data_IF_597316844748
#
_entry.id   IF_597316844748
#
_cell.length_a   1.000
_cell.length_b   1.000
_cell.length_c   1.000
_cell.angle_alpha   90.00
_cell.angle_beta   90.00
_cell.angle_gamma   90.00
#
_symmetry.space_group_name_H-M   'P 1'
#
loop_
_entity.id
_entity.type
_entity.pdbx_description
1 polymer ?
#
# COMPACT_ATOMS: atom_id res chain seq x y z
N UNK A 1 -0.05 13.12 6.64
CA UNK A 1 0.95 13.01 5.44
C UNK A 1 2.28 12.30 5.49
N UNK A 2 3.19 12.52 7.19
CA UNK A 2 4.45 12.04 6.94
C UNK A 2 4.64 10.40 6.09
N UNK A 3 3.59 9.85 6.91
CA UNK A 3 3.71 7.87 6.40
C UNK A 3 3.35 7.79 4.89
N UNK A 4 3.06 8.54 4.23
CA UNK A 4 2.72 8.71 2.57
C UNK A 4 3.91 9.09 1.92
N UNK A 5 4.48 10.38 2.90
CA UNK A 5 5.79 10.85 2.05
C UNK A 5 7.18 10.38 2.44
N UNK A 6 6.90 9.26 3.20
CA UNK A 6 8.03 8.84 3.75
C UNK A 6 8.77 7.61 2.68
N UNK A 7 10.01 7.81 2.22
CA UNK A 7 10.41 7.07 0.85
C UNK A 7 10.92 5.49 2.16
N UNK A 8 11.35 4.75 1.08
CA UNK A 8 11.66 3.15 1.83
C UNK A 8 12.85 2.81 2.03
N UNK A 9 13.14 2.12 3.40
CA UNK A 9 14.84 2.11 3.30
C UNK A 9 15.57 1.08 2.42
N UNK A 10 16.72 2.00 2.58
CA UNK A 10 17.60 0.88 1.30
C UNK A 10 17.90 -0.66 1.92
N UNK A 11 17.22 -1.15 2.70
CA UNK A 11 17.67 -2.63 2.84
C UNK A 11 16.09 -2.86 3.26
N UNK A 12 15.13 -2.13 2.81
CA UNK A 12 13.77 -2.47 3.42
C UNK A 12 13.44 -4.47 3.19
N UNK A 13 13.49 -4.93 1.77
CA UNK A 13 13.22 -5.72 1.11
C UNK A 13 14.21 -7.04 1.87
N UNK A 14 15.43 -6.78 2.53
CA UNK A 14 16.39 -7.24 3.38
C UNK A 14 16.16 -7.45 4.81
N UNK A 15 15.16 -6.91 5.48
CA UNK A 15 14.79 -6.91 6.69
C UNK A 15 13.37 -7.97 6.63
N UNK A 16 12.89 -8.31 5.37
CA UNK A 16 11.74 -9.15 5.74
C UNK A 16 11.64 -10.70 6.18
N UNK A 17 10.85 -10.81 6.63
CA UNK A 17 10.97 -12.08 7.58
C UNK A 17 11.03 -13.08 6.24
N UNK A 18 11.28 -14.73 6.42
CA UNK A 18 11.14 -15.41 5.36
C UNK A 18 10.17 -16.57 5.81
N UNK A 19 10.11 -16.62 7.24
CA UNK A 19 9.45 -17.95 8.02
C UNK A 19 7.83 -17.64 7.68
N UNK A 20 6.73 -16.31 7.38
CA UNK A 20 5.72 -16.11 7.35
C UNK A 20 5.75 -14.82 6.61
N UNK A 21 5.24 -14.40 5.66
CA UNK A 21 4.50 -13.16 4.88
C UNK A 21 3.68 -12.44 5.65
N UNK A 22 2.93 -12.98 6.80
CA UNK A 22 1.83 -12.07 6.92
C UNK A 22 2.26 -12.17 8.89
N UNK A 23 1.85 -11.08 9.50
CA UNK A 23 2.21 -10.77 10.71
C UNK A 23 0.20 -10.50 11.22
N UNK A 24 -0.06 -11.20 12.42
CA UNK A 24 -1.27 -10.53 13.21
C UNK A 24 -0.70 -10.28 14.69
N UNK A 25 -1.11 -9.26 15.57
CA UNK A 25 -0.97 -8.87 16.62
C UNK A 25 -2.70 -8.63 17.05
N UNK A 26 -2.94 -8.93 17.80
CA UNK A 26 -4.50 -9.08 18.46
C UNK A 26 -4.75 -9.90 19.75
N UNK A 27 -5.47 -8.94 20.91
CA UNK A 27 -5.73 -8.97 21.72
C UNK A 27 -7.29 -9.70 22.71
N UNK A 28 -8.05 -8.90 21.22
CA UNK A 28 -9.60 -8.70 21.40
C UNK A 28 -9.78 -10.14 20.81
N UNK A 29 -10.01 -11.21 21.26
CA UNK A 29 -10.87 -12.90 20.29
C UNK A 29 -12.04 -13.01 20.66
N UNK A 30 -12.81 -12.13 20.78
CA UNK A 30 -14.11 -12.20 21.01
C UNK A 30 -14.93 -10.33 19.80
N UNK A 31 -14.19 -10.68 18.96
CA UNK A 31 -14.53 -9.23 18.24
C UNK A 31 -15.56 -9.95 17.39
N UNK A 32 -16.32 -8.72 17.65
CA UNK A 32 -17.99 -8.64 16.70
C UNK A 32 -17.63 -9.22 14.84
N UNK A 33 -16.96 -8.30 14.80
CA UNK A 33 -16.60 -9.37 12.96
C UNK A 33 -16.86 -10.48 12.75
N UNK A 34 -16.04 -11.75 13.88
CA UNK A 34 -15.92 -13.01 13.65
C UNK A 34 -14.22 -13.13 12.68
N UNK A 35 -13.52 -12.04 12.06
CA UNK A 35 -12.03 -12.18 11.93
C UNK A 35 -11.54 -13.22 12.10
N UNK A 36 -11.48 -13.79 13.75
CA UNK A 36 -10.76 -14.46 14.18
C UNK A 36 -10.98 -15.96 13.10
N UNK A 37 -12.20 -16.48 13.51
CA UNK A 37 -12.66 -17.52 12.52
C UNK A 37 -12.24 -17.47 11.13
N UNK A 38 -12.24 -16.46 10.17
CA UNK A 38 -11.35 -16.47 8.91
C UNK A 38 -10.16 -16.80 8.90
N UNK A 39 -9.61 -16.04 9.82
CA UNK A 39 -8.12 -15.72 10.32
C UNK A 39 -7.37 -17.66 10.60
N UNK A 40 -8.04 -18.19 11.05
CA UNK A 40 -8.05 -19.60 11.34
C UNK A 40 -8.02 -20.17 10.31
N UNK A 41 -8.92 -20.56 9.42
CA UNK A 41 -9.29 -20.89 8.36
C UNK A 41 -8.02 -20.31 6.90
N UNK A 42 -7.64 -19.27 7.29
CA UNK A 42 -6.76 -18.61 6.44
C UNK A 42 -5.15 -19.10 6.45
N UNK A 43 -4.80 -19.11 8.00
CA UNK A 43 -4.14 -19.99 8.36
C UNK A 43 -3.60 -21.65 7.80
N UNK A 44 -4.62 -22.21 7.64
CA UNK A 44 -4.44 -23.35 6.73
C UNK A 44 -3.97 -23.44 5.36
N UNK A 45 -3.78 -22.32 4.99
CA UNK A 45 -3.64 -22.10 3.25
C UNK A 45 -1.89 -21.31 3.22
N UNK A 46 -2.31 -20.55 4.52
CA UNK A 46 -0.83 -19.57 4.37
C UNK A 46 -0.34 -19.26 5.34
N UNK A 47 1.07 -19.16 5.86
CA UNK A 47 1.51 -18.91 7.19
C UNK A 47 1.54 -17.39 7.79
N UNK A 48 1.04 -17.79 8.87
CA UNK A 48 0.32 -16.30 9.86
C UNK A 48 1.08 -16.79 11.16
N UNK A 49 2.04 -15.46 11.65
CA UNK A 49 2.64 -15.68 12.80
C UNK A 49 1.47 -14.86 13.55
N UNK A 50 1.12 -15.09 14.17
CA UNK A 50 0.40 -14.44 15.08
C UNK A 50 0.43 -13.96 16.86
N UNK A 51 0.74 -12.77 17.05
CA UNK A 51 1.02 -12.77 18.70
C UNK A 51 0.31 -12.15 18.86
N UNK A 52 0.07 -12.45 20.44
CA UNK A 52 -0.74 -11.47 21.51
C UNK A 52 -1.94 -12.91 22.20
N UNK A 53 -2.74 -12.58 22.40
CA UNK A 53 -3.83 -13.96 22.80
C UNK A 53 -4.78 -14.56 22.32
N UNK A 54 -4.62 -13.97 20.72
CA UNK A 54 -5.78 -14.66 19.63
C UNK A 54 -4.67 -15.59 18.77
N UNK A 55 -5.26 -17.06 19.01
CA UNK A 55 -4.39 -17.74 17.75
C UNK A 55 -3.13 -18.12 18.06
N UNK A 56 -2.27 -17.30 18.75
CA UNK A 56 -1.08 -17.20 19.07
C UNK A 56 0.18 -18.42 18.68
N UNK A 57 0.20 -18.32 17.69
CA UNK A 57 1.58 -19.20 16.94
C UNK A 57 2.82 -19.20 17.28
N UNK A 58 3.32 -17.30 17.97
CA UNK A 58 4.16 -17.11 18.36
C UNK A 58 4.42 -16.45 19.72
N UNK A 59 5.23 -17.22 20.16
CA UNK A 59 5.43 -15.45 21.57
C UNK A 59 6.16 -14.57 21.46
N UNK A 60 5.78 -13.68 22.08
CA UNK A 60 6.47 -12.00 21.45
C UNK A 60 7.42 -11.93 22.08
N UNK A 61 8.49 -11.62 20.85
CA UNK A 61 10.13 -11.56 20.93
C UNK A 61 10.37 -10.40 22.37
N UNK A 62 11.15 -10.70 23.46
CA UNK A 62 11.57 -9.92 24.06
C UNK A 62 12.38 -8.96 23.93
N UNK A 63 13.36 -8.72 22.88
CA UNK A 63 14.32 -8.17 22.27
C UNK A 63 13.57 -7.03 21.29
N UNK A 64 12.50 -7.50 20.74
CA UNK A 64 12.26 -6.50 19.53
C UNK A 64 10.49 -5.81 20.63
N UNK A 65 10.37 -4.17 19.84
CA UNK A 65 9.23 -3.78 19.92
C UNK A 65 8.43 -4.13 19.04
N UNK A 66 6.97 -3.96 19.13
CA UNK A 66 5.63 -4.10 18.17
C UNK A 66 6.16 -3.47 16.96
N UNK A 67 6.48 -2.38 16.95
CA UNK A 67 6.77 -0.88 15.69
C UNK A 67 7.82 -2.62 14.91
N UNK A 68 8.89 -2.72 15.80
CA UNK A 68 10.06 -3.49 15.27
C UNK A 68 9.63 -4.37 14.65
N UNK A 69 9.20 -5.43 15.43
CA UNK A 69 8.64 -6.67 14.72
C UNK A 69 7.48 -6.72 13.13
N UNK A 70 6.71 -5.56 13.07
CA UNK A 70 6.07 -4.88 12.08
C UNK A 70 6.83 -4.44 11.31
N UNK A 71 7.99 -4.23 11.79
CA UNK A 71 8.65 -3.82 10.29
C UNK A 71 9.47 -5.06 9.38
N UNK A 72 9.59 -5.96 10.18
CA UNK A 72 9.84 -7.28 9.59
C UNK A 72 9.26 -8.11 8.50
N UNK A 73 7.94 -7.67 8.37
CA UNK A 73 6.88 -8.52 7.81
C UNK A 73 6.65 -7.45 6.93
N UNK A 74 6.12 -8.47 5.42
CA UNK A 74 5.50 -8.17 4.39
C UNK A 74 4.39 -7.52 4.21
N UNK A 75 3.40 -8.17 5.44
CA UNK A 75 1.96 -8.19 5.28
C UNK A 75 1.45 -7.91 6.89
N UNK A 76 0.33 -7.20 7.31
CA UNK A 76 -0.18 -6.87 8.12
C UNK A 76 -1.93 -6.82 8.07
N UNK A 77 -1.86 -8.05 9.40
CA UNK A 77 -3.20 -7.62 9.15
C UNK A 77 -4.10 -7.00 10.01
N UNK A 78 -3.97 -5.49 9.22
CA UNK A 78 -5.03 -4.20 9.83
C UNK A 78 -6.41 -4.69 10.05
N UNK A 79 -7.06 -5.51 10.37
CA UNK A 79 -8.35 -6.19 10.58
C UNK A 79 -9.46 -5.63 12.08
N UNK A 80 -10.13 -4.68 12.13
CA UNK A 80 -10.84 -4.15 12.76
C UNK A 80 -11.45 -4.88 14.01
N UNK A 81 -12.04 -4.66 14.73
CA UNK A 81 -12.74 -5.97 15.77
C UNK A 81 -14.19 -5.72 15.09
N UNK A 82 -14.99 -4.94 14.41
CA UNK A 82 -16.14 -4.74 14.09
C UNK A 82 -16.24 -3.87 12.57
N UNK A 83 -17.22 -4.25 11.98
CA UNK A 83 -17.31 -3.71 10.63
C UNK A 83 -18.14 -2.51 10.62
N UNK A 84 -18.15 -0.98 11.19
CA UNK A 84 -18.73 -0.23 10.84
C UNK A 84 -18.07 0.98 9.75
N UNK A 85 -18.97 1.30 9.66
CA UNK A 85 -18.71 3.02 8.65
C UNK A 85 -17.12 3.67 9.36
N UNK A 86 -16.51 4.43 8.75
CA UNK A 86 -15.38 4.85 9.37
C UNK A 86 -14.42 4.49 10.17
N UNK A 87 -14.27 3.30 10.88
CA UNK A 87 -14.11 2.57 11.90
C UNK A 87 -12.65 1.99 11.72
N UNK A 88 -11.84 3.05 11.18
CA UNK A 88 -10.24 2.90 10.59
C UNK A 88 -9.58 3.05 12.03
N UNK A 89 -8.54 2.57 12.81
CA UNK A 89 -7.88 2.48 13.33
C UNK A 89 -6.67 2.69 13.52
N UNK A 90 -5.73 2.91 14.98
CA UNK A 90 -4.13 2.49 14.61
C UNK A 90 -3.71 1.05 14.05
N UNK A 91 -4.28 0.12 13.94
CA UNK A 91 -4.02 -1.21 12.74
C UNK A 91 -3.82 -0.38 11.91
N UNK A 92 -4.69 0.02 10.26
CA UNK A 92 -4.26 0.79 9.55
C UNK A 92 -2.53 1.62 9.71
N UNK A 93 -2.86 2.55 10.31
CA UNK A 93 -1.92 3.78 10.47
C UNK A 93 -0.43 3.45 10.77
N UNK A 94 -0.58 2.17 11.82
CA UNK A 94 0.69 1.69 12.21
C UNK A 94 1.07 0.31 11.06
N UNK A 95 0.86 0.45 10.39
CA UNK A 95 0.85 -0.72 9.23
C UNK A 95 1.31 0.09 8.18
N UNK A 96 0.90 1.18 7.35
CA UNK A 96 0.78 2.22 6.67
C UNK A 96 2.25 2.66 7.26
N UNK A 97 2.85 3.06 8.40
CA UNK A 97 3.82 3.84 9.00
C UNK A 97 4.96 2.95 8.81
N UNK A 98 4.60 1.83 9.81
CA UNK A 98 5.93 0.92 9.54
C UNK A 98 6.20 0.09 8.44
N UNK A 99 5.25 0.37 7.29
CA UNK A 99 6.14 0.11 6.34
C UNK A 99 5.73 -1.46 5.72
N UNK A 100 4.57 -2.37 5.79
CA UNK A 100 4.03 -3.61 5.66
C UNK A 100 2.90 -2.71 4.72
N UNK A 101 1.96 -3.59 3.50
CA UNK A 101 1.34 -3.67 3.11
C UNK A 101 -0.03 -4.55 3.91
N UNK A 102 -0.73 -3.31 4.22
CA UNK A 102 -2.05 -3.49 5.03
C UNK A 102 -2.85 -4.86 4.46
N UNK A 103 -3.60 -6.03 5.17
CA UNK A 103 -4.68 -6.63 5.03
C UNK A 103 -5.54 -6.03 5.66
N UNK A 104 -6.56 -5.17 4.99
CA UNK A 104 -7.79 -5.06 5.71
C UNK A 104 -9.56 -4.86 5.87
N UNK A 105 -9.79 -5.53 6.76
CA UNK A 105 -11.15 -5.04 6.68
C UNK A 105 -11.61 -4.42 7.81
N UNK A 106 -12.96 -3.74 7.79
CA UNK A 106 -13.66 -2.93 8.80
C UNK A 106 -14.78 -2.26 8.04
N UNK A 107 -14.54 -1.11 7.64
CA UNK A 107 -15.68 -0.20 7.06
C UNK A 107 -16.03 -0.99 5.64
N UNK A 108 -16.77 -0.41 4.85
CA UNK A 108 -17.44 -0.98 3.79
C UNK A 108 -16.71 -0.43 2.53
N UNK A 109 -16.45 1.08 2.93
CA UNK A 109 -15.52 1.87 2.09
C UNK A 109 -13.72 2.30 3.06
N UNK A 110 -12.77 1.91 2.48
CA UNK A 110 -11.57 2.51 2.48
C UNK A 110 -11.33 4.12 2.47
N UNK A 111 -11.68 4.85 1.11
CA UNK A 111 -11.51 5.69 0.28
C UNK A 111 -11.29 7.22 1.48
N UNK A 112 -9.83 7.63 0.91
CA UNK A 112 -9.32 8.39 1.64
C UNK A 112 -8.46 8.57 3.28
N UNK A 113 -8.97 6.69 3.87
CA UNK A 113 -7.71 6.34 4.46
C UNK A 113 -6.87 5.70 4.06
N UNK A 114 -6.71 4.92 2.90
CA UNK A 114 -5.31 4.51 2.20
C UNK A 114 -4.83 5.86 1.13
N UNK A 115 -3.80 5.45 1.15
CA UNK A 115 -2.87 6.18 0.43
C UNK A 115 -3.40 6.23 -1.11
N UNK A 116 -3.79 5.05 -1.81
CA UNK A 116 -4.13 5.01 -2.92
C UNK A 116 -5.14 3.83 -3.27
N UNK A 117 -5.56 3.14 -4.03
CA UNK A 117 -6.39 2.36 -3.93
C UNK A 117 -4.77 0.37 -4.29
N UNK A 118 -4.01 1.53 -4.97
CA UNK A 118 -3.05 0.21 -4.89
C UNK A 118 -1.93 0.41 -3.37
N UNK A 119 -2.54 0.36 -2.23
CA UNK A 119 -1.90 0.44 -0.98
C UNK A 119 -2.40 -0.34 0.03
N UNK A 120 -3.30 -1.03 -0.05
CA UNK A 120 -3.91 -1.62 0.96
C UNK A 120 -4.68 -3.25 0.08
N UNK A 121 -4.62 -4.55 0.77
CA UNK A 121 -5.66 -5.31 0.19
C UNK A 121 -6.74 -6.07 0.60
N UNK A 122 -7.48 -5.68 0.25
CA UNK A 122 -9.33 -5.65 0.94
C UNK A 122 -9.45 -7.41 1.04
N UNK A 123 -9.60 -7.59 2.23
CA UNK A 123 -9.96 -9.24 2.24
C UNK A 123 -11.35 -9.54 2.40
N UNK A 124 -12.55 -8.51 1.83
CA UNK A 124 -13.87 -8.53 1.65
C UNK A 124 -13.84 -9.14 0.02
N UNK A 125 -12.72 -8.98 -0.56
CA UNK A 125 -12.52 -9.10 -1.95
C UNK A 125 -12.16 -10.57 -2.12
N UNK A 126 -12.13 -11.40 -1.12
CA UNK A 126 -11.59 -12.73 -1.74
C UNK A 126 -12.42 -13.46 -0.32
N UNK A 127 -13.97 -13.97 -0.45
CA UNK A 127 -14.73 -14.92 0.23
C UNK A 127 -14.02 -16.17 0.28
N UNK A 128 -13.22 -16.33 -0.57
CA UNK A 128 -12.75 -17.79 -0.40
C UNK A 128 -11.14 -17.55 0.55
N UNK A 129 -11.12 -17.80 1.80
CA UNK A 129 -10.11 -17.67 2.12
C UNK A 129 -8.40 -18.46 1.30
N UNK A 130 -8.93 -19.54 0.52
CA UNK A 130 -7.97 -20.09 -0.29
C UNK A 130 -7.44 -18.61 -1.43
N UNK A 131 -8.37 -18.36 -2.09
CA UNK A 131 -7.85 -17.02 -3.08
C UNK A 131 -7.33 -16.08 -1.88
N UNK A 132 -7.52 -15.73 -1.36
CA UNK A 132 -6.68 -14.80 -0.59
C UNK A 132 -5.12 -15.13 0.05
N UNK A 133 -5.36 -16.40 -0.31
CA UNK A 133 -3.98 -17.29 0.46
C UNK A 133 -2.99 -17.18 -1.00
N UNK A 134 -3.52 -17.61 -2.33
CA UNK A 134 -2.88 -17.61 -3.23
C UNK A 134 -2.25 -16.40 -3.79
N UNK A 135 -3.02 -15.22 -3.78
CA UNK A 135 -3.25 -14.10 -4.05
C UNK A 135 -1.59 -13.19 -3.17
N UNK A 136 -2.13 -13.11 -1.58
CA UNK A 136 -0.46 -13.20 -0.53
C UNK A 136 0.33 -14.16 -1.18
N UNK A 137 0.54 -15.40 -1.51
CA UNK A 137 1.66 -16.10 -2.19
C UNK A 137 2.26 -15.56 -2.73
N UNK A 138 0.95 -15.36 -4.47
CA UNK A 138 1.83 -14.43 -4.88
C UNK A 138 2.95 -13.24 -4.79
N UNK A 139 2.23 -12.31 -4.29
CA UNK A 139 2.82 -11.28 -3.74
C UNK A 139 3.82 -11.36 -3.06
N UNK A 140 4.32 -12.73 -1.84
CA UNK A 140 5.37 -12.69 -1.44
C UNK A 140 6.25 -12.93 -2.67
N UNK A 141 6.13 -14.08 -3.76
CA UNK A 141 7.04 -14.76 -4.18
C UNK A 141 7.84 -13.81 -5.44
N UNK A 142 7.15 -11.98 -5.35
CA UNK A 142 7.37 -11.70 -6.39
C UNK A 142 7.43 -9.92 -5.81
N UNK A 143 8.91 -9.95 -5.25
CA UNK A 143 9.25 -8.72 -4.53
C UNK A 143 8.83 -7.26 -6.03
N UNK A 144 8.65 -7.19 -7.45
CA UNK A 144 8.24 -6.27 -7.65
C UNK A 144 7.43 -6.62 -7.71
N UNK A 145 5.90 -7.23 -8.03
CA UNK A 145 4.26 -7.28 -7.65
C UNK A 145 3.58 -6.98 -6.18
N UNK A 146 4.51 -7.00 -4.98
CA UNK A 146 4.63 -6.57 -3.96
C UNK A 146 5.11 -5.14 -3.82
N UNK A 147 6.08 -4.56 -4.27
CA UNK A 147 6.41 -3.31 -3.96
C UNK A 147 5.80 -2.47 -4.85
N UNK A 148 4.94 -2.67 -5.63
CA UNK A 148 4.08 -1.60 -6.68
C UNK A 148 2.60 -1.60 -5.68
N UNK A 149 2.80 -1.87 -4.32
CA UNK A 149 1.96 -1.37 -3.30
C UNK A 149 2.72 -0.15 -2.64
N UNK A 150 3.86 -0.46 -2.76
CA UNK A 150 4.91 0.48 -1.74
C UNK A 150 5.31 1.88 -2.97
N UNK A 151 4.62 1.98 -4.00
CA UNK A 151 5.16 2.47 -5.38
C UNK A 151 5.07 3.92 -4.71
N UNK A 152 3.89 4.21 -4.07
CA UNK A 152 3.51 5.60 -3.86
C UNK A 152 4.74 6.19 -2.69
N UNK A 153 5.23 5.32 -2.26
CA UNK A 153 6.73 5.71 -1.23
C UNK A 153 7.77 5.80 -1.87
N UNK A 154 7.98 5.02 -2.95
CA UNK A 154 9.02 4.60 -3.52
C UNK A 154 9.27 5.94 -4.46
N UNK A 155 7.98 6.50 -4.56
CA UNK A 155 8.11 7.64 -5.80
C UNK A 155 8.15 9.24 -5.11
N UNK A 156 8.01 9.08 -3.41
CA UNK A 156 7.73 9.91 -2.43
C UNK A 156 8.99 11.13 -2.48
N UNK A 157 9.84 10.94 -3.34
CA UNK A 157 11.39 12.08 -3.27
C UNK A 157 11.17 12.47 -4.63
N UNK A 158 10.42 12.28 -5.36
CA UNK A 158 10.44 12.40 -7.06
C UNK A 158 9.48 13.00 -7.66
N UNK A 159 8.12 12.70 -7.03
CA UNK A 159 6.77 12.95 -7.33
C UNK A 159 5.76 13.61 -6.38
N UNK A 160 5.44 14.60 -6.73
CA UNK A 160 4.45 15.07 -5.44
C UNK A 160 3.12 14.50 -4.82
N UNK A 161 3.09 14.29 -3.95
CA UNK A 161 1.21 13.48 -3.57
C UNK A 161 0.42 13.94 -4.30
N UNK A 162 0.43 14.52 -4.97
CA UNK A 162 -1.26 15.04 -5.81
C UNK A 162 -1.14 13.77 -7.54
N UNK A 163 0.33 14.05 -7.49
CA UNK A 163 1.00 12.38 -8.44
C UNK A 163 0.40 11.40 -8.51
N UNK A 164 0.51 10.89 -6.81
CA UNK A 164 0.65 9.03 -6.79
C UNK A 164 -0.16 9.14 -5.43
N UNK A 165 -1.07 9.49 -4.98
CA UNK A 165 -1.62 9.72 -3.94
C UNK A 165 -3.47 10.26 -4.19
N UNK A 166 -4.45 9.30 -3.78
CA UNK A 166 -5.78 9.38 -3.69
C UNK A 166 -6.16 11.28 -3.56
N UNK A 167 -7.12 12.20 -4.38
CA UNK A 167 -7.30 13.16 -3.91
C UNK A 167 -7.93 13.58 -2.56
N UNK A 168 -8.65 12.35 -2.32
CA UNK A 168 -9.82 12.93 -1.32
C UNK A 168 -8.33 12.06 0.06
N UNK A 169 -7.71 11.00 -0.03
CA UNK A 169 -6.50 11.03 0.80
C UNK A 169 -5.48 12.59 1.16
N UNK A 170 -5.43 13.05 0.19
CA UNK A 170 -4.70 14.07 0.25
C UNK A 170 -5.33 15.12 0.83
N UNK A 171 -6.88 15.77 0.54
CA UNK A 171 -7.17 16.39 1.25
C UNK A 171 -7.83 16.29 3.01
N UNK A 172 -8.02 15.37 3.27
CA UNK A 172 -8.01 14.78 4.51
C UNK A 172 -7.07 14.73 5.11
N UNK A 173 -5.57 14.33 4.84
CA UNK A 173 -4.67 14.20 5.81
C UNK A 173 -3.17 15.16 5.70
N UNK A 174 -3.00 16.24 4.21
CA UNK A 174 -2.35 16.81 3.75
C UNK A 174 -2.46 18.14 5.42
N UNK A 175 -3.22 18.61 5.32
CA UNK A 175 -3.20 19.58 6.77
C UNK A 175 -3.77 19.20 8.07
N UNK A 176 -2.53 19.12 9.26
CA UNK A 176 -2.80 18.48 9.93
C UNK A 176 -3.26 19.33 11.13
N UNK A 177 -3.54 20.50 11.00
CA UNK A 177 -4.75 21.13 11.93
C UNK A 177 -5.95 20.83 11.29
N UNK A 178 -6.41 21.03 10.04
CA UNK A 178 -7.41 20.72 9.42
C UNK A 178 -7.75 19.16 9.97
N UNK A 179 -6.43 18.27 9.52
CA UNK A 179 -6.83 16.52 10.38
C UNK A 179 -7.50 16.85 11.99
N UNK A 180 -6.49 17.34 12.76
CA UNK A 180 -7.01 17.55 13.89
C UNK A 180 -8.15 17.94 14.67
N UNK A 181 -8.49 18.67 13.15
CA UNK A 181 -9.55 19.75 13.99
C UNK A 181 -11.05 18.54 13.54
N UNK A 182 -10.74 17.82 11.84
CA UNK A 182 -12.24 17.37 11.85
C UNK A 182 -12.30 16.36 12.71
N UNK A 183 -11.22 15.54 13.28
CA UNK A 183 -10.70 14.11 14.55
C UNK A 183 -11.39 14.62 15.65
N UNK A 184 -10.61 15.68 15.90
CA UNK A 184 -11.00 16.00 17.57
C UNK A 184 -12.80 16.28 17.95
N UNK A 185 -13.55 16.83 16.89
CA UNK A 185 -14.82 16.86 17.12
C UNK A 185 -15.38 15.51 16.98
N UNK A 186 -15.14 14.31 16.05
CA UNK A 186 -15.48 12.92 16.05
C UNK A 186 -15.32 12.28 17.28
N UNK A 187 -14.22 12.35 17.98
CA UNK A 187 -13.94 11.40 19.28
C UNK A 187 -14.83 12.32 20.32
N UNK A 188 -14.73 13.36 20.86
CA UNK A 188 -15.83 14.24 21.68
C UNK A 188 -17.19 14.09 21.60
N UNK A 189 -17.72 13.83 20.48
CA UNK A 189 -18.57 13.77 20.06
C UNK A 189 -19.47 12.69 20.58
N UNK A 190 -18.40 11.33 20.04
CA UNK A 190 -18.97 10.11 20.23
C UNK A 190 -18.87 9.83 21.87
N UNK A 191 -17.93 10.17 22.43
CA UNK A 191 -17.74 9.96 23.89
C UNK A 191 -18.66 10.59 24.52
N UNK A 192 -19.01 12.46 24.58
CA UNK A 192 -19.88 12.66 25.04
C UNK A 192 -21.79 12.41 24.96
N UNK A 193 -22.05 11.97 23.80
CA UNK A 193 -22.69 11.50 23.85
C UNK A 193 -23.51 9.88 24.38
N UNK A 194 -22.53 9.71 24.99
CA UNK A 194 -22.72 8.16 24.91
C UNK A 194 -22.75 8.75 26.79
N UNK A 195 -21.50 8.90 27.20
CA UNK A 195 -21.26 9.26 28.58
C UNK A 195 -21.93 9.93 29.31
N UNK A 196 -22.71 11.19 28.86
CA UNK A 196 -23.49 12.28 29.70
C UNK A 196 -25.06 11.63 29.84
N UNK A 197 -25.70 11.51 28.63
CA UNK A 197 -26.57 10.65 28.70
C UNK A 197 -26.54 9.15 30.10
N UNK A 198 -25.66 8.75 30.31
CA UNK A 198 -26.05 7.29 31.23
C UNK A 198 -25.30 7.66 32.76
N UNK A 199 -24.08 9.21 32.56
CA UNK A 199 -23.96 9.78 33.84
C UNK A 199 -24.99 10.05 35.04
N UNK A 200 -25.71 10.88 34.09
CA UNK A 200 -27.14 11.64 34.41
C UNK A 200 -27.89 11.21 34.70
N UNK A 201 -28.52 9.73 34.88
CA UNK A 201 -29.69 9.02 34.61
C UNK A 201 -29.82 7.58 35.45
N UNK A 202 -28.90 7.36 35.81
CA UNK A 202 -28.52 6.36 36.27
C UNK A 202 -28.90 4.76 35.94
N UNK A 203 -29.47 4.72 34.26
CA UNK A 203 -29.83 3.70 34.06
C UNK A 203 -28.87 3.46 32.73
N UNK A 204 -28.64 1.97 32.79
CA UNK A 204 -27.86 1.30 31.71
C UNK A 204 -28.37 1.70 30.05
N UNK A 205 -27.39 2.45 29.34
CA UNK A 205 -27.72 2.92 27.93
C UNK A 205 -28.58 2.11 27.12
N UNK A 206 -29.99 2.78 27.07
CA UNK A 206 -30.55 1.93 26.09
C UNK A 206 -30.63 3.05 24.79
N UNK A 207 -30.17 2.26 23.58
CA UNK A 207 -29.12 2.46 22.54
C UNK A 207 -30.78 3.23 21.67
N UNK A 208 -31.71 2.37 21.59
CA UNK A 208 -32.95 2.59 20.63
C UNK A 208 -33.23 3.92 21.19
N UNK A 209 -33.53 4.35 22.72
CA UNK A 209 -34.29 5.65 23.00
C UNK A 209 -33.05 7.31 22.38
N UNK A 210 -31.64 6.45 22.53
CA UNK A 210 -30.85 7.51 22.07
C UNK A 210 -30.61 7.77 20.51
N UNK A 211 -31.20 6.87 20.29
CA UNK A 211 -31.10 6.73 18.18
C UNK A 211 -32.84 8.08 18.06
N UNK A 212 -33.23 7.66 18.86
CA UNK A 212 -35.14 8.56 18.66
C UNK A 212 -34.68 9.56 19.16
N UNK A 213 -33.74 10.00 20.18
CA UNK A 213 -33.69 11.82 20.64
C UNK A 213 -32.95 12.20 20.03
N UNK A 214 -31.74 12.06 19.04
CA UNK A 214 -30.95 12.78 18.30
C UNK A 214 -31.60 13.55 16.99
N UNK A 215 -31.50 15.51 17.39
CA UNK A 215 -31.71 16.13 16.19
C UNK A 215 -30.94 16.10 15.38
N UNK A 216 -29.99 15.01 15.44
CA UNK A 216 -29.32 15.51 13.95
C UNK A 216 -28.62 13.95 13.56
N UNK A 217 -29.56 13.06 13.25
CA UNK A 217 -29.68 11.46 12.81
C UNK A 217 -28.67 11.40 11.65
N UNK A 218 -28.65 12.78 10.54
CA UNK A 218 -27.49 12.84 9.61
C UNK A 218 -25.86 12.97 9.93
N UNK A 219 -25.45 13.15 11.77
CA UNK A 219 -24.02 13.48 12.38
C UNK A 219 -23.78 11.71 13.43
N UNK A 220 -24.88 11.52 13.64
CA UNK A 220 -24.74 10.92 14.73
C UNK A 220 -25.71 9.38 14.42
N UNK A 221 -25.11 8.69 14.00
CA UNK A 221 -25.25 7.48 14.06
C UNK A 221 -24.69 6.81 14.79
N UNK A 222 -26.05 5.99 15.78
CA UNK A 222 -25.73 5.34 16.94
C UNK A 222 -27.12 4.43 16.25
N UNK A 223 -26.59 3.53 15.66
CA UNK A 223 -27.27 2.56 15.41
C UNK A 223 -26.80 1.19 15.65
N UNK A 224 -27.38 -0.27 15.13
CA UNK A 224 -26.78 -1.65 15.15
C UNK A 224 -25.44 -1.79 14.10
N UNK A 225 -25.46 -1.47 13.15
CA UNK A 225 -24.87 -1.46 11.53
C UNK A 225 -23.40 -1.66 12.20
N UNK A 226 -23.20 -0.60 13.10
CA UNK A 226 -21.26 -1.05 13.40
C UNK A 226 -21.55 -3.01 14.56
N UNK A 227 -22.25 -3.56 14.84
CA UNK A 227 -22.26 -4.59 15.38
C UNK A 227 -23.15 -5.84 14.42
N UNK A 228 -22.95 -5.46 13.11
CA UNK A 228 -23.12 -6.79 12.72
C UNK A 228 -22.51 -8.37 12.87
N UNK A 229 -23.19 -8.81 13.82
CA UNK A 229 -22.27 -9.47 14.16
C UNK A 229 -22.11 -10.77 13.07
N UNK A 230 -20.59 -11.23 13.03
CA UNK A 230 -20.51 -12.55 12.03
C UNK A 230 -20.21 -12.77 10.58
N UNK A 231 -20.20 -10.93 10.07
CA UNK A 231 -19.02 -10.68 8.84
C UNK A 231 -18.06 -12.51 8.41
N UNK A 232 -17.71 -12.80 9.12
CA UNK A 232 -16.60 -13.49 9.30
C UNK A 232 -16.98 -15.27 9.24
N UNK A 233 -17.98 -15.35 10.06
CA UNK A 233 -18.33 -16.61 10.66
C UNK A 233 -18.40 -17.60 9.75
N UNK A 234 -18.77 -17.81 8.53
CA UNK A 234 -18.99 -18.49 7.69
C UNK A 234 -17.97 -19.59 7.42
N UNK A 235 -16.81 -18.37 7.46
CA UNK A 235 -14.82 -19.23 7.44
C UNK A 235 -15.31 -20.39 8.13
N UNK A 236 -15.68 -20.44 9.54
CA UNK A 236 -15.76 -22.01 10.44
C UNK A 236 -15.92 -23.04 9.90
N UNK A 237 -17.05 -23.07 8.80
CA UNK A 237 -17.90 -23.97 7.87
C UNK A 237 -17.39 -25.12 6.75
N UNK A 238 -16.13 -24.58 6.60
CA UNK A 238 -15.03 -24.96 5.95
C UNK A 238 -15.22 -24.53 4.18
N UNK A 239 -15.00 -25.32 3.51
CA UNK A 239 -14.99 -25.64 1.82
C UNK A 239 -16.77 -25.97 1.61
N UNK A 240 -17.72 -25.58 0.51
CA UNK A 240 -17.46 -24.20 -0.21
C UNK A 240 -17.59 -23.08 0.93
N UNK A 241 -17.14 -22.03 0.49
CA UNK A 241 -16.89 -20.84 1.51
C UNK A 241 -17.93 -19.82 0.79
N UNK A 242 -19.04 -19.95 0.79
CA UNK A 242 -19.99 -19.62 -0.05
C UNK A 242 -21.55 -18.83 1.02
N UNK A 243 -21.46 -19.17 1.78
CA UNK A 243 -22.46 -18.76 3.14
C UNK A 243 -22.08 -17.28 3.08
N UNK A 244 -21.13 -16.15 2.44
CA UNK A 244 -21.87 -14.93 3.04
C UNK A 244 -22.50 -13.77 2.53
N UNK A 245 -23.11 -12.94 2.95
CA UNK A 245 -24.65 -11.90 2.54
C UNK A 245 -23.73 -10.69 2.27
N UNK A 246 -22.09 -10.35 1.81
CA UNK A 246 -22.11 -9.14 1.16
C UNK A 246 -21.61 -9.05 0.12
N UNK A 247 -21.79 -8.05 -0.84
CA UNK A 247 -21.08 -7.77 -2.01
C UNK A 247 -19.50 -7.86 -1.97
N UNK A 248 -18.81 -8.89 -2.62
CA UNK A 248 -17.24 -8.73 -2.46
C UNK A 248 -16.59 -7.35 -3.18
N UNK A 249 -15.89 -6.57 -2.73
CA UNK A 249 -14.69 -5.67 -3.00
C UNK A 249 -14.40 -6.20 -4.65
N UNK A 250 -14.02 -5.64 -5.66
CA UNK A 250 -12.93 -5.25 -6.57
C UNK A 250 -11.95 -6.20 -6.07
N UNK A 251 -11.25 -6.99 -6.51
CA UNK A 251 -9.98 -7.95 -6.47
C UNK A 251 -9.14 -6.73 -6.74
N UNK A 252 -7.89 -6.69 -5.82
CA UNK A 252 -6.93 -6.31 -6.04
C UNK A 252 -5.54 -6.81 -7.33
N UNK A 253 -6.42 -7.03 -8.45
CA UNK A 253 -5.46 -7.14 -9.40
C UNK A 253 -3.96 -6.77 -10.14
N UNK A 254 -4.26 -5.40 -9.41
CA UNK A 254 -3.25 -4.76 -10.20
C UNK A 254 -1.92 -5.18 -10.00
N UNK A 255 -1.52 -6.22 -9.07
CA UNK A 255 -0.41 -7.16 -9.05
C UNK A 255 -0.21 -7.84 -10.90
N UNK A 256 -1.03 -8.46 -10.92
CA UNK A 256 -1.26 -9.46 -12.41
C UNK A 256 -0.88 -8.71 -13.16
N UNK A 257 -1.29 -7.28 -13.42
CA UNK A 257 -0.70 -6.23 -14.68
C UNK A 257 0.58 -5.84 -14.38
N UNK A 258 1.09 -5.86 -13.37
CA UNK A 258 2.84 -5.24 -13.41
C UNK A 258 3.15 -6.61 -14.06
N UNK A 259 2.69 -7.58 -14.20
CA UNK A 259 3.16 -9.26 -15.12
C UNK A 259 3.58 -8.85 -16.41
N UNK A 260 1.71 -8.64 -16.36
CA UNK A 260 1.75 -8.44 -18.15
C UNK A 260 2.77 -6.93 -18.82
N UNK A 261 2.76 -6.12 -18.21
CA UNK A 261 3.39 -4.89 -19.06
C UNK A 261 5.17 -5.59 -18.66
N UNK A 262 5.39 -5.95 -17.77
CA UNK A 262 6.92 -7.09 -17.72
C UNK A 262 7.56 -7.53 -18.77
N UNK A 263 5.98 -8.27 -19.03
CA UNK A 263 6.04 -9.24 -20.17
C UNK A 263 6.13 -8.38 -22.01
N UNK A 264 5.17 -7.33 -21.98
CA UNK A 264 5.17 -6.86 -23.15
C UNK A 264 6.74 -5.83 -23.06
N UNK A 265 7.12 -5.52 -22.02
CA UNK A 265 8.60 -4.57 -22.20
C UNK A 265 10.13 -5.22 -22.35
N UNK A 266 9.64 -6.57 -21.71
CA UNK A 266 10.67 -8.05 -22.47
C UNK A 266 10.85 -7.93 -23.53
N UNK A 267 9.26 -8.60 -24.37
CA UNK A 267 9.32 -9.11 -25.61
C UNK A 267 9.87 -7.70 -26.52
N UNK A 268 9.52 -6.29 -26.38
CA UNK A 268 9.91 -5.27 -27.20
C UNK A 268 11.68 -4.92 -26.77
N UNK A 269 11.96 -5.36 -25.75
CA UNK A 269 13.78 -5.33 -25.83
C UNK A 269 14.38 -6.43 -26.53
N UNK A 270 13.77 -7.50 -26.68
CA UNK A 270 14.67 -8.84 -27.58
C UNK A 270 14.19 -8.58 -29.02
N UNK A 271 13.65 -7.49 -29.27
CA UNK A 271 13.23 -7.77 -31.14
C UNK A 271 14.93 -7.22 -31.81
N UNK A 272 15.90 -7.01 -31.03
CA UNK A 272 17.17 -6.18 -31.84
C UNK A 272 18.29 -7.41 -31.45
N UNK A 273 18.08 -8.50 -32.02
CA UNK A 273 19.55 -9.10 -32.45
C UNK A 273 18.93 -10.42 -33.35
N UNK A 274 19.05 -9.73 -34.67
CA UNK A 274 19.51 -11.57 -36.01
C UNK A 274 20.39 -10.69 -36.71
N UNK A 275 21.74 -11.28 -36.54
CA UNK A 275 22.87 -11.14 -37.53
C UNK A 275 22.29 -11.99 -38.80
N UNK A 276 22.24 -12.23 -39.74
CA UNK A 276 21.98 -12.94 -40.85
C UNK A 276 24.04 -12.37 -41.74
N UNK A 277 24.19 -13.59 -41.14
CA UNK A 277 25.91 -13.63 -42.59
C UNK A 277 25.32 -14.17 -43.77
N UNK A 278 26.23 -13.38 -44.51
CA UNK A 278 26.49 -14.29 -46.09
C UNK A 278 27.43 -13.97 -46.37
N UNK A 279 28.29 -15.23 -46.73
CA UNK A 279 29.55 -15.27 -47.13
C UNK A 279 30.18 -14.70 -48.84
N UNK A 280 30.61 -14.03 -49.27
CA UNK A 280 31.43 -13.77 -50.42
C UNK A 280 33.07 -13.79 -50.59
N UNK A 281 33.11 -14.91 -51.87
CA UNK A 281 34.29 -14.70 -51.76
C UNK A 281 35.06 -13.90 -52.88
N UNK A 282 36.14 -13.65 -52.58
CA UNK A 282 37.21 -12.29 -53.27
C UNK A 282 37.47 -13.19 -55.03
N UNK A 283 37.67 -12.39 -55.92
CA UNK A 283 38.68 -12.29 -56.79
C UNK A 283 38.57 -10.56 -57.65
N UNK A 284 40.23 -10.59 -58.29
CA UNK A 284 41.22 -9.70 -58.12
C UNK A 284 40.37 -8.44 -59.10
N UNK A 285 40.29 -6.93 -58.83
CA UNK A 285 41.52 -6.00 -59.31
C UNK A 285 41.64 -5.26 -60.95
N UNK A 286 41.48 -4.37 -60.72
CA UNK A 286 42.04 -3.30 -62.12
C UNK A 286 42.08 -1.59 -61.49
N UNK A 287 43.09 -0.91 -61.45
CA UNK A 287 43.42 0.41 -61.17
C UNK A 287 42.71 1.26 -62.21
N UNK A 288 41.81 2.40 -61.61
CA UNK A 288 41.87 3.62 -61.84
C UNK A 288 41.66 4.84 -60.71
N UNK A 289 42.47 5.59 -60.68
CA UNK A 289 42.67 6.04 -58.91
C UNK A 289 41.55 7.33 -59.26
N UNK A 290 41.02 7.77 -58.11
CA UNK A 290 41.02 9.15 -57.54
C UNK A 290 40.86 10.46 -58.80
N UNK A 291 39.47 10.86 -58.23
CA UNK A 291 39.52 12.71 -57.65
C UNK A 291 38.00 12.59 -57.82
N UNK A 292 37.21 13.41 -56.73
CA UNK A 292 36.09 13.86 -56.51
C UNK A 292 35.12 13.92 -55.11
N UNK A 293 35.67 13.65 -53.72
CA UNK A 293 35.08 13.80 -52.61
C UNK A 293 35.33 15.50 -52.49
N UNK A 294 33.68 15.87 -52.65
CA UNK A 294 33.36 16.39 -51.79
C UNK A 294 31.88 17.16 -52.58
N UNK A 295 30.51 17.10 -52.04
CA UNK A 295 29.12 17.62 -52.13
C UNK A 295 28.30 16.93 -50.56
N UNK A 296 28.56 17.43 -49.73
CA UNK A 296 28.14 18.74 -48.55
C UNK A 296 27.04 19.40 -49.44
N UNK A 297 25.77 19.25 -48.93
CA UNK A 297 25.54 19.33 -47.39
C UNK A 297 23.47 19.66 -46.92
N UNK A 298 23.19 18.49 -46.38
CA UNK A 298 21.95 18.28 -45.56
C UNK A 298 21.46 17.83 -44.36
N UNK A 299 22.08 17.87 -43.45
CA UNK A 299 21.57 17.34 -41.94
C UNK A 299 21.94 18.75 -41.15
N UNK A 300 20.88 19.18 -40.35
CA UNK A 300 20.10 19.81 -39.53
C UNK A 300 21.29 19.92 -38.55
N UNK A 301 22.08 20.86 -38.79
CA UNK A 301 22.46 21.00 -37.38
C UNK A 301 21.37 21.86 -36.34
N UNK A 302 20.97 21.05 -35.45
CA UNK A 302 20.02 21.55 -34.68
C UNK A 302 20.24 21.35 -32.74
N UNK A 303 20.70 19.97 -32.92
CA UNK A 303 20.58 19.26 -31.73
C UNK A 303 21.50 18.81 -30.77
N UNK A 304 22.88 18.83 -31.50
CA UNK A 304 23.77 18.65 -30.46
C UNK A 304 24.83 20.00 -29.72
N UNK A 305 24.35 20.94 -30.39
CA UNK A 305 24.39 22.44 -29.66
C UNK A 305 23.54 22.34 -28.26
N UNK A 306 22.69 22.06 -28.57
CA UNK A 306 21.71 22.21 -27.09
C UNK A 306 22.21 21.47 -25.98
N UNK A 307 23.06 20.54 -26.28
CA UNK A 307 23.39 19.50 -24.94
C UNK A 307 24.79 20.00 -24.49
N UNK A 308 25.36 20.44 -25.32
CA UNK A 308 27.10 21.14 -25.12
C UNK A 308 26.57 22.14 -24.35
N UNK A 309 25.69 22.66 -24.48
CA UNK A 309 25.52 24.57 -23.84
C UNK A 309 25.11 24.13 -22.70
N UNK A 310 23.98 23.34 -22.10
CA UNK A 310 23.31 22.90 -20.87
C UNK A 310 24.71 22.11 -20.20
N UNK A 311 25.34 21.34 -20.86
CA UNK A 311 26.64 20.28 -19.54
C UNK A 311 27.48 21.43 -19.69
N UNK A 312 27.53 22.96 -20.33
CA UNK A 312 28.61 24.05 -19.76
C UNK A 312 28.17 25.07 -18.71
N UNK A 313 26.67 24.98 -18.69
CA UNK A 313 26.24 25.95 -17.70
C UNK A 313 25.99 24.88 -16.73
N UNK A 314 25.83 23.53 -16.48
CA UNK A 314 25.66 22.57 -15.47
C UNK A 314 27.32 22.71 -14.35
N UNK A 315 28.19 22.97 -14.59
CA UNK A 315 29.49 22.89 -14.79
C UNK A 315 29.94 24.13 -14.06
N UNK A 316 29.41 25.05 -14.64
CA UNK A 316 30.26 26.63 -14.20
C UNK A 316 29.06 26.82 -12.32
N UNK A 317 27.91 26.46 -12.47
CA UNK A 317 27.42 26.67 -11.30
C UNK A 317 27.85 25.82 -9.67
N UNK A 318 28.18 24.51 -10.31
CA UNK A 318 29.16 24.12 -9.24
C UNK A 318 30.21 24.19 -8.67
N UNK A 319 30.97 25.04 -9.76
CA UNK A 319 32.25 25.68 -9.37
C UNK A 319 31.98 27.11 -8.27
N UNK A 320 31.46 27.35 -8.09
CA UNK A 320 30.83 28.41 -6.62
C UNK A 320 30.46 28.12 -5.63
N UNK A 321 30.12 26.87 -5.93
CA UNK A 321 29.66 26.13 -3.81
C UNK A 321 30.90 25.41 -3.31
N UNK A 322 32.03 25.51 -3.83
CA UNK A 322 33.21 24.88 -3.13
C UNK A 322 34.25 25.65 -3.19
N UNK A 323 34.00 27.18 -2.73
CA UNK A 323 34.95 28.53 -2.20
C UNK A 323 34.50 28.96 -1.19
N UNK A 324 33.41 28.83 -0.72
CA UNK A 324 32.86 29.60 0.33
C UNK A 324 32.56 28.66 1.78
N UNK A 325 33.34 27.79 2.47
CA UNK A 325 32.67 27.19 3.83
C UNK A 325 33.94 26.81 4.29
N UNK A 326 35.25 27.16 4.62
CA UNK A 326 36.24 26.88 5.21
C UNK A 326 36.71 28.22 5.69
N UNK A 327 36.14 28.85 6.44
CA UNK A 327 36.46 30.12 7.48
C UNK A 327 34.98 29.91 8.40
N UNK A 328 35.39 29.15 9.86
CA UNK A 328 34.81 30.05 10.68
C UNK A 328 33.59 28.82 11.36
N UNK A 329 34.91 28.18 12.92
CA UNK A 329 34.55 27.50 14.17
C UNK A 329 33.30 26.52 14.29
#
# INVERSE_FOLDING_TARGET
MDVANRPLPTDFMRRKSKEAPILWIAKNCQASSGRDKYISELMKYINIDSYGDCLNTKPFPKDKTREQLMADYKFYLAIENANCEDYVTEKLADTLKYSAVPIVDGPASYDGYLPNQRSGIRMDAYPDPRELAKYIQFLDDNDDAYLAYLKYRQDALVKPPTERLDPLFVSLWSDQTAHDYRVSWCSICRHMATTWTSRHSGKKTDLEALEQASPRKDRFLVDKTCMAEGKWTYAADGPPYDSYTWTPSPKDEFAYQVLEQQKDSNSSASSSSSSSSSSETGTAMSTQDWIGMLALTGVSIGVVGFALWMIYKRTSKYRRYTKQDSSQL
#
